data_IF_933759666224
#
_entry.id   IF_933759666224
#
_cell.length_a   1.000
_cell.length_b   1.000
_cell.length_c   1.000
_cell.angle_alpha   90.00
_cell.angle_beta   90.00
_cell.angle_gamma   90.00
#
_symmetry.space_group_name_H-M   'P 1'
#
loop_
_entity.id
_entity.type
_entity.pdbx_description
1 polymer ?
#
# COMPACT_ATOMS: atom_id res chain seq x y z
N UNK A 1 -1.38 15.17 1.44
CA UNK A 1 0.12 15.57 1.53
C UNK A 1 0.46 14.71 1.98
N UNK A 2 0.62 15.11 3.58
CA UNK A 2 1.22 14.48 5.03
C UNK A 2 0.76 12.98 4.98
N UNK A 3 -0.09 12.20 4.38
CA UNK A 3 -0.47 10.39 4.91
C UNK A 3 0.45 10.12 3.58
N UNK A 4 0.47 10.43 2.75
CA UNK A 4 1.52 10.44 1.63
C UNK A 4 2.55 9.78 2.07
N UNK A 5 3.14 11.16 2.35
CA UNK A 5 4.54 10.95 3.01
C UNK A 5 5.18 9.87 3.77
N UNK A 6 4.25 10.05 4.94
CA UNK A 6 4.04 8.74 6.08
C UNK A 6 4.44 7.40 5.64
N UNK A 7 3.25 7.08 4.63
CA UNK A 7 3.56 5.58 3.90
C UNK A 7 4.66 5.45 2.97
N UNK A 8 4.98 6.53 2.37
CA UNK A 8 6.66 6.62 1.52
C UNK A 8 7.68 6.22 2.39
N UNK A 9 7.73 7.12 3.53
CA UNK A 9 9.17 6.79 4.34
C UNK A 9 8.87 5.48 4.67
N UNK A 10 7.60 5.31 5.25
CA UNK A 10 7.62 3.81 6.11
C UNK A 10 7.37 2.34 4.46
N UNK A 11 7.13 2.63 4.05
CA UNK A 11 7.80 1.97 2.59
C UNK A 11 9.34 2.19 2.47
N UNK A 12 9.88 2.98 2.26
CA UNK A 12 11.23 3.03 2.31
C UNK A 12 12.32 2.58 2.98
N UNK A 13 11.53 2.47 4.01
CA UNK A 13 12.60 1.91 5.97
C UNK A 13 12.06 0.57 5.89
N UNK A 14 10.82 0.10 5.64
CA UNK A 14 10.54 -1.17 5.13
C UNK A 14 11.66 -2.32 4.05
N UNK A 15 11.91 -1.22 2.98
CA UNK A 15 12.60 -2.15 2.15
C UNK A 15 14.23 -1.99 2.35
N UNK A 16 14.57 -1.17 3.17
CA UNK A 16 15.57 -0.73 3.70
C UNK A 16 16.01 -1.93 4.42
N UNK A 17 15.13 -2.02 5.28
CA UNK A 17 15.41 -2.92 6.62
C UNK A 17 15.85 -3.77 5.92
N UNK A 18 14.93 -4.88 5.24
CA UNK A 18 14.59 -6.11 4.06
C UNK A 18 15.98 -6.46 3.53
N UNK A 19 16.54 -5.04 2.82
CA UNK A 19 17.75 -5.49 2.40
C UNK A 19 18.88 -5.41 2.93
N UNK A 20 19.14 -5.18 4.45
CA UNK A 20 20.33 -5.34 5.19
C UNK A 20 19.69 -6.70 6.02
N UNK A 21 18.96 -6.80 6.91
CA UNK A 21 18.52 -7.77 7.63
C UNK A 21 18.03 -9.32 7.14
N UNK A 22 17.67 -9.13 5.79
CA UNK A 22 16.96 -10.11 4.99
C UNK A 22 15.43 -10.33 4.99
N UNK A 23 14.73 -10.49 3.83
CA UNK A 23 13.56 -10.65 3.40
C UNK A 23 12.39 -11.83 4.40
N UNK A 24 11.29 -11.31 4.65
CA UNK A 24 10.65 -12.08 4.90
C UNK A 24 9.89 -13.09 3.79
N UNK A 25 9.65 -14.08 3.98
CA UNK A 25 8.88 -15.11 3.32
C UNK A 25 8.35 -14.65 1.49
N UNK A 26 9.23 -14.64 0.28
CA UNK A 26 8.88 -14.15 -0.70
C UNK A 26 7.21 -13.69 -1.06
N UNK A 27 6.17 -14.64 -0.72
CA UNK A 27 4.74 -14.32 -0.37
C UNK A 27 4.31 -13.02 0.66
N UNK A 28 5.04 -12.68 1.68
CA UNK A 28 4.57 -11.97 2.61
C UNK A 28 5.86 -10.58 2.36
N UNK A 29 6.47 -10.56 1.69
CA UNK A 29 7.17 -9.62 1.66
C UNK A 29 6.74 -9.00 0.00
N UNK A 30 6.21 -9.31 -0.67
CA UNK A 30 5.57 -8.75 -2.09
C UNK A 30 4.07 -8.62 -1.44
N UNK A 31 3.43 -8.93 -0.38
CA UNK A 31 1.83 -8.50 -0.17
C UNK A 31 2.27 -7.14 1.04
N UNK A 32 3.00 -7.43 2.08
CA UNK A 32 3.41 -5.72 2.55
C UNK A 32 3.63 -5.06 1.50
N UNK A 33 4.46 -5.46 0.49
CA UNK A 33 5.02 -3.94 -0.72
C UNK A 33 3.85 -3.54 -1.30
N UNK A 34 2.83 -4.42 -1.76
CA UNK A 34 1.38 -4.35 -2.26
C UNK A 34 0.67 -3.21 -1.66
N UNK A 35 0.55 -3.74 0.06
CA UNK A 35 0.01 -2.82 1.14
C UNK A 35 0.21 -1.94 1.20
N UNK A 36 1.51 -0.91 1.42
CA UNK A 36 2.11 0.21 1.43
C UNK A 36 1.94 0.89 -0.01
N UNK A 37 2.48 0.29 -1.33
CA UNK A 37 1.95 1.36 -2.39
C UNK A 37 0.88 1.14 -3.02
N UNK A 38 -0.24 0.78 -2.93
CA UNK A 38 -1.29 0.37 -3.87
C UNK A 38 -2.10 1.77 -3.01
N UNK A 39 -3.05 1.77 -2.03
CA UNK A 39 -3.39 2.84 -1.49
C UNK A 39 -3.18 3.93 -1.90
N UNK A 40 -1.62 4.28 -2.19
CA UNK A 40 -1.40 5.25 -2.39
C UNK A 40 -1.49 6.10 -3.54
N UNK A 41 -1.89 5.12 -4.57
CA UNK A 41 -1.73 5.35 -5.98
C UNK A 41 -3.31 5.93 -6.30
N UNK A 42 -4.44 5.62 -5.76
CA UNK A 42 -5.50 5.87 -5.46
C UNK A 42 -5.53 7.47 -4.74
N UNK A 43 -4.76 7.57 -3.45
CA UNK A 43 -4.75 8.92 -3.16
C UNK A 43 -3.48 10.17 -3.86
N UNK A 44 -2.61 9.56 -4.78
CA UNK A 44 -2.06 10.39 -5.68
C UNK A 44 -2.52 11.04 -6.76
N UNK A 45 -3.36 9.77 -7.83
CA UNK A 45 -4.16 9.45 -8.76
C UNK A 45 -5.57 9.59 -8.29
N UNK A 46 -6.32 10.96 -8.43
CA UNK A 46 -7.48 10.87 -8.04
C UNK A 46 -8.37 9.90 -9.43
N UNK A 47 -9.09 8.92 -9.07
CA UNK A 47 -9.65 8.17 -9.77
C UNK A 47 -10.75 8.64 -11.14
N UNK A 48 -11.14 10.20 -11.31
CA UNK A 48 -11.78 10.65 -12.41
C UNK A 48 -11.20 11.80 -12.56
N UNK A 49 -10.82 12.45 -13.74
CA UNK A 49 -10.98 13.85 -14.47
C UNK A 49 -11.28 14.51 -13.79
N UNK A 50 -12.14 14.54 -13.64
CA UNK A 50 -12.82 15.60 -12.10
C UNK A 50 -12.73 16.14 -11.28
N UNK A 51 -11.85 15.23 -10.54
CA UNK A 51 -11.44 14.87 -9.07
C UNK A 51 -9.99 15.74 -9.06
N UNK A 52 -10.67 17.09 -8.09
CA UNK A 52 -9.61 17.88 -7.36
C UNK A 52 -8.38 17.36 -7.09
N UNK A 53 -7.77 18.25 -7.09
CA UNK A 53 -5.80 17.37 -6.58
C UNK A 53 -5.74 17.92 -5.24
N UNK A 54 -6.22 18.13 -4.37
CA UNK A 54 -6.39 19.15 -2.92
C UNK A 54 -7.54 18.10 -2.35
N UNK A 55 -8.54 17.28 -3.33
CA UNK A 55 -9.59 16.89 -2.34
C UNK A 55 -9.59 15.28 -2.96
N UNK A 56 -9.14 14.51 -2.00
CA UNK A 56 -9.34 13.13 -2.41
C UNK A 56 -10.99 12.56 -2.22
N UNK A 57 -11.97 12.20 -3.45
CA UNK A 57 -12.67 12.10 -3.76
C UNK A 57 -12.98 10.41 -2.76
N UNK A 58 -14.71 10.46 -2.10
CA UNK A 58 -14.64 9.03 -1.71
C UNK A 58 -14.63 7.84 -2.00
N UNK A 59 -15.05 7.49 -3.23
CA UNK A 59 -14.22 6.71 -4.07
C UNK A 59 -12.67 6.38 -4.12
N UNK A 60 -11.64 7.24 -3.99
CA UNK A 60 -10.47 7.09 -4.15
C UNK A 60 -10.01 6.59 -2.39
N UNK A 61 -10.37 7.48 -1.56
CA UNK A 61 -10.54 6.32 -0.13
C UNK A 61 -11.06 4.89 -0.08
N UNK A 62 -12.31 4.82 -0.58
CA UNK A 62 -12.45 3.45 -0.74
C UNK A 62 -11.53 2.19 -1.67
N UNK A 63 -11.40 2.67 -2.74
CA UNK A 63 -10.29 2.05 -3.43
C UNK A 63 -9.30 1.83 -2.36
N UNK A 64 -8.41 2.47 -1.95
CA UNK A 64 -7.61 2.64 -1.21
C UNK A 64 -7.51 1.87 0.00
N UNK A 65 -8.57 1.75 0.12
CA UNK A 65 -9.28 0.96 1.84
C UNK A 65 -9.00 -0.65 1.02
N UNK A 66 -9.89 -0.78 -0.18
CA UNK A 66 -10.14 -1.63 -0.87
C UNK A 66 -8.63 -2.64 -1.05
N UNK A 67 -7.73 -1.97 -1.64
CA UNK A 67 -6.70 -2.63 -2.04
C UNK A 67 -5.68 -2.48 -0.58
N UNK A 68 -5.57 -1.70 0.18
CA UNK A 68 -5.18 -2.11 1.73
C UNK A 68 -6.16 -3.27 1.97
N UNK A 69 -6.94 -3.23 2.64
CA UNK A 69 -8.01 -5.02 2.81
C UNK A 69 -7.26 -6.37 2.16
N UNK A 70 -7.30 -6.19 0.74
CA UNK A 70 -6.86 -7.04 0.17
C UNK A 70 -5.47 -7.74 0.34
N UNK A 71 -4.56 -6.48 -0.06
CA UNK A 71 -3.15 -6.90 0.48
C UNK A 71 -3.08 -7.45 1.67
N UNK A 72 -3.48 -6.82 2.76
CA UNK A 72 -3.36 -7.53 4.20
C UNK A 72 -4.01 -8.99 4.41
N UNK A 73 -5.48 -9.04 3.46
CA UNK A 73 -5.83 -10.39 3.22
C UNK A 73 -4.50 -11.38 3.28
N UNK A 74 -3.65 -10.77 2.05
CA UNK A 74 -3.11 -11.95 1.17
C UNK A 74 -1.68 -12.37 1.98
N UNK A 75 -1.35 -11.15 2.70
CA UNK A 75 -0.41 -11.20 3.90
C UNK A 75 -1.27 -12.41 5.40
N UNK A 76 -2.10 -11.89 5.72
CA UNK A 76 -2.40 -12.45 6.71
C UNK A 76 -2.68 -14.13 6.21
N UNK A 77 -3.48 -14.01 5.21
CA UNK A 77 -3.72 -16.25 4.89
C UNK A 77 -2.20 -16.45 4.18
N UNK A 78 -1.16 -16.11 3.98
CA UNK A 78 0.24 -16.65 3.30
C UNK A 78 0.59 -17.70 4.22
N UNK A 79 0.66 -18.31 5.35
CA UNK A 79 0.41 -19.75 5.38
C UNK A 79 -0.59 -20.26 5.08
N UNK A 80 -1.79 -20.42 4.71
CA UNK A 80 -2.65 -21.28 4.10
C UNK A 80 -2.50 -21.10 2.58
N UNK A 81 -1.71 -20.50 1.89
CA UNK A 81 -1.70 -20.44 0.66
C UNK A 81 -0.11 -21.30 0.05
N UNK A 82 0.39 -21.68 0.85
CA UNK A 82 1.75 -22.23 1.34
C UNK A 82 1.80 -23.78 1.18
#
# INVERSE_FOLDING_TARGET
MVPIYLVAIGAGLFHYYASGFGSPEPRIFRGIHLALLLPVIFLLYPATARSNRQRPTVADVVGALVCLAASLYTVYHADRLN
#
